data_IF_301216498268
#
_entry.id   IF_301216498268
#
_cell.length_a   1.000
_cell.length_b   1.000
_cell.length_c   1.000
_cell.angle_alpha   90.00
_cell.angle_beta   90.00
_cell.angle_gamma   90.00
#
_symmetry.space_group_name_H-M   'P 1'
#
loop_
_entity.id
_entity.type
_entity.pdbx_description
1 polymer ?
#
# COMPACT_ATOMS: atom_id res chain seq x y z
N UNK A 1 26.85 11.61 -13.26
CA UNK A 1 26.42 10.86 -14.10
C UNK A 1 24.81 10.21 -13.76
N UNK A 2 23.72 10.07 -14.55
CA UNK A 2 22.82 9.03 -13.93
C UNK A 2 23.34 7.62 -13.54
N UNK A 3 23.01 6.93 -12.60
CA UNK A 3 23.18 5.46 -12.72
C UNK A 3 22.62 4.45 -13.98
N UNK A 4 23.34 3.47 -14.24
CA UNK A 4 22.64 2.46 -15.31
C UNK A 4 21.40 2.09 -14.94
N UNK A 5 21.40 1.55 -13.61
CA UNK A 5 19.82 1.21 -13.00
C UNK A 5 20.03 1.96 -11.78
N UNK A 6 18.62 3.18 -12.73
CA UNK A 6 17.95 4.20 -11.31
C UNK A 6 16.87 3.17 -10.63
N UNK A 7 17.50 3.73 -9.38
CA UNK A 7 16.36 3.20 -7.96
C UNK A 7 15.21 4.05 -7.48
N UNK A 8 13.88 4.31 -7.37
CA UNK A 8 12.83 4.68 -7.17
C UNK A 8 11.90 4.43 -5.75
N UNK A 9 11.64 4.98 -4.98
CA UNK A 9 10.77 4.42 -4.14
C UNK A 9 9.33 5.47 -4.46
N UNK A 10 8.26 4.69 -4.37
CA UNK A 10 6.71 5.49 -4.65
C UNK A 10 5.71 4.95 -3.19
N UNK A 11 5.17 6.38 -2.66
CA UNK A 11 4.07 5.92 -2.07
C UNK A 11 2.48 5.93 -2.03
N UNK A 12 2.25 4.80 -2.23
CA UNK A 12 0.98 4.42 -2.30
C UNK A 12 0.63 5.12 -3.89
N UNK A 13 1.71 4.71 -4.70
CA UNK A 13 1.84 4.83 -6.36
C UNK A 13 1.34 5.85 -6.89
N UNK A 14 2.21 7.18 -5.66
CA UNK A 14 2.07 8.39 -6.07
C UNK A 14 3.63 8.84 -6.85
N UNK A 15 3.64 10.04 -7.34
CA UNK A 15 4.91 10.15 -7.85
C UNK A 15 6.54 9.88 -7.46
N UNK A 16 7.13 9.08 -8.08
CA UNK A 16 8.60 8.35 -7.53
C UNK A 16 9.59 9.53 -7.07
N UNK A 17 9.79 8.62 -6.19
CA UNK A 17 11.25 9.48 -5.52
C UNK A 17 12.69 8.75 -6.02
N UNK A 18 13.48 9.65 -6.64
CA UNK A 18 14.74 8.94 -6.84
C UNK A 18 15.82 8.75 -5.68
N UNK A 19 16.30 7.45 -5.49
CA UNK A 19 17.13 6.88 -4.37
C UNK A 19 18.48 6.82 -5.09
N UNK A 20 19.10 7.68 -4.44
CA UNK A 20 20.35 7.95 -4.66
C UNK A 20 21.09 6.80 -4.08
N UNK A 21 22.51 6.46 -4.87
CA UNK A 21 23.19 4.95 -4.35
C UNK A 21 23.72 5.63 -3.01
N UNK A 22 24.08 4.57 -2.58
CA UNK A 22 23.91 3.98 -0.76
C UNK A 22 23.17 4.69 0.13
N UNK A 23 21.98 5.49 -0.34
CA UNK A 23 21.10 5.70 0.43
C UNK A 23 20.39 4.64 0.93
N UNK A 24 19.90 4.62 2.47
CA UNK A 24 19.11 4.28 3.29
C UNK A 24 18.26 4.49 3.30
N UNK A 25 17.11 3.61 3.16
CA UNK A 25 15.64 3.19 3.00
C UNK A 25 14.96 2.79 4.30
N UNK A 26 14.67 3.41 5.20
CA UNK A 26 14.20 3.06 6.89
C UNK A 26 12.69 3.37 7.14
N UNK A 27 11.88 1.84 6.96
CA UNK A 27 10.87 1.78 6.76
C UNK A 27 10.00 1.57 8.52
N UNK A 28 9.41 2.97 8.88
CA UNK A 28 9.20 2.50 10.06
C UNK A 28 7.30 2.70 10.78
N UNK A 29 6.48 2.47 11.57
CA UNK A 29 5.17 2.60 11.58
C UNK A 29 5.06 3.29 11.96
N UNK A 30 4.29 4.86 11.57
CA UNK A 30 4.23 6.03 11.51
C UNK A 30 3.24 6.13 12.91
N UNK A 31 3.57 7.26 14.03
CA UNK A 31 2.86 7.74 15.02
C UNK A 31 1.68 8.21 14.72
N UNK A 32 1.14 8.58 13.66
CA UNK A 32 -0.29 8.95 13.17
C UNK A 32 -0.60 7.64 12.21
N UNK A 33 -2.17 7.81 12.91
CA UNK A 33 -3.21 6.37 12.06
C UNK A 33 -4.11 7.30 11.36
N UNK A 34 -4.05 7.28 10.21
CA UNK A 34 -5.37 7.85 9.23
C UNK A 34 -7.40 6.68 10.18
N UNK A 35 -7.77 7.70 10.24
CA UNK A 35 -9.05 7.15 10.61
C UNK A 35 -10.13 7.08 9.83
N UNK A 36 -10.40 5.79 9.62
CA UNK A 36 -11.36 5.31 8.76
C UNK A 36 -12.74 5.19 8.77
N UNK A 37 -13.79 5.80 8.19
CA UNK A 37 -15.33 5.73 7.95
C UNK A 37 -15.38 4.17 7.32
N UNK A 38 -16.44 3.27 8.46
CA UNK A 38 -16.74 2.13 8.23
C UNK A 38 -18.44 2.06 8.50
N UNK A 39 -19.06 1.91 7.53
CA UNK A 39 -20.39 1.31 7.98
C UNK A 39 -20.48 0.40 9.11
N UNK A 40 -21.79 0.51 9.92
CA UNK A 40 -21.60 -0.87 10.77
C UNK A 40 -21.79 -2.33 10.49
N UNK A 41 -22.71 -1.83 9.22
CA UNK A 41 -22.61 -3.36 8.31
C UNK A 41 -22.30 -4.00 7.59
N UNK A 42 -20.24 -3.24 7.77
CA UNK A 42 -19.61 -3.11 6.76
C UNK A 42 -18.49 -4.24 7.24
N UNK A 43 -18.55 -5.68 6.78
CA UNK A 43 -17.48 -6.84 7.07
C UNK A 43 -16.77 -6.62 6.26
N UNK A 44 -14.86 -6.72 6.79
CA UNK A 44 -13.90 -6.51 6.38
C UNK A 44 -13.66 -7.77 5.56
N UNK A 45 -14.12 -8.84 5.73
CA UNK A 45 -14.36 -10.11 4.99
C UNK A 45 -15.07 -10.02 4.02
N UNK A 46 -16.31 -9.78 4.14
CA UNK A 46 -17.22 -9.74 3.20
C UNK A 46 -16.55 -8.30 2.05
N UNK A 47 -15.97 -7.62 1.99
CA UNK A 47 -15.41 -6.73 0.90
C UNK A 47 -14.32 -7.28 0.66
N UNK A 48 -13.31 -8.03 0.66
CA UNK A 48 -12.38 -9.18 0.36
C UNK A 48 -12.68 -10.19 -0.51
N UNK A 49 -13.79 -11.32 0.09
CA UNK A 49 -14.42 -12.09 -0.78
C UNK A 49 -14.82 -11.32 -2.17
N UNK A 50 -16.20 -10.41 -1.98
CA UNK A 50 -16.39 -9.71 -3.29
C UNK A 50 -15.45 -9.51 -4.01
N UNK A 51 -14.05 -8.71 -3.66
CA UNK A 51 -13.30 -7.79 -4.73
C UNK A 51 -12.02 -8.21 -4.91
N UNK A 52 -12.24 -10.10 -4.39
CA UNK A 52 -11.36 -10.89 -5.17
C UNK A 52 -11.80 -12.10 -5.84
N UNK A 53 -13.32 -12.21 -5.93
CA UNK A 53 -13.81 -12.78 -6.20
C UNK A 53 -13.58 -14.56 -6.25
N UNK A 54 -13.23 -14.36 -4.55
CA UNK A 54 -12.89 -15.68 -3.83
C UNK A 54 -14.05 -16.95 -4.12
N UNK A 55 -13.91 -17.97 -4.94
CA UNK A 55 -15.06 -19.05 -4.82
C UNK A 55 -15.24 -19.38 -3.55
N UNK A 56 -16.40 -20.08 -2.74
CA UNK A 56 -16.79 -20.24 -1.52
C UNK A 56 -17.76 -19.15 -1.02
N UNK A 57 -17.88 -17.70 -1.33
CA UNK A 57 -19.30 -16.80 -1.01
C UNK A 57 -20.60 -17.41 -1.85
N UNK A 58 -21.15 -18.78 -1.45
CA UNK A 58 -22.50 -18.29 -1.73
C UNK A 58 -23.41 -17.99 -0.29
N UNK A 59 -23.52 -16.87 -0.68
CA UNK A 59 -25.11 -16.90 -0.28
C UNK A 59 -25.68 -16.50 -1.29
#
# INVERSE_FOLDING_TARGET
>A
SDPDYPVFLTLDGRRPIHVERESIVTIRKAKRTLPLASLPEASFFSVVRQKLKWSGSNV
#
